data_IF_442875092161
#
_entry.id   IF_442875092161
#
_cell.length_a   1.000
_cell.length_b   1.000
_cell.length_c   1.000
_cell.angle_alpha   90.00
_cell.angle_beta   90.00
_cell.angle_gamma   90.00
#
_symmetry.space_group_name_H-M   'P 1'
#
loop_
_entity.id
_entity.type
_entity.pdbx_description
1 polymer ?
#
# COMPACT_ATOMS: atom_id res chain seq x y z
N UNK A 1 -22.00 -30.41 -15.97
CA UNK A 1 -20.97 -29.61 -16.29
C UNK A 1 -20.58 -29.56 -17.97
N UNK A 2 -20.48 -31.16 -18.56
CA UNK A 2 -20.05 -30.88 -19.96
C UNK A 2 -21.26 -29.97 -20.58
N UNK A 3 -22.75 -29.74 -20.24
CA UNK A 3 -23.15 -28.95 -20.98
C UNK A 3 -22.92 -27.38 -20.66
N UNK A 4 -21.93 -27.16 -19.49
CA UNK A 4 -21.36 -25.84 -19.53
C UNK A 4 -20.21 -25.46 -20.79
N UNK A 5 -19.48 -26.58 -21.03
CA UNK A 5 -18.45 -26.54 -22.20
C UNK A 5 -19.09 -26.48 -23.26
N UNK A 6 -20.04 -27.53 -23.73
CA UNK A 6 -20.96 -27.41 -24.51
C UNK A 6 -21.34 -25.75 -25.23
N UNK A 7 -22.26 -25.57 -24.16
CA UNK A 7 -23.31 -24.35 -24.41
C UNK A 7 -21.66 -22.94 -24.66
N UNK A 8 -20.66 -22.57 -24.01
CA UNK A 8 -19.76 -22.10 -24.11
C UNK A 8 -18.89 -21.89 -25.42
N UNK A 9 -18.71 -23.08 -26.08
CA UNK A 9 -18.08 -24.06 -27.53
C UNK A 9 -19.15 -23.66 -28.41
N UNK A 10 -20.51 -23.85 -28.39
CA UNK A 10 -21.90 -23.39 -29.20
C UNK A 10 -21.95 -21.86 -28.96
N UNK A 11 -22.05 -20.93 -27.97
CA UNK A 11 -22.06 -19.42 -28.35
C UNK A 11 -20.34 -19.31 -28.68
N UNK A 12 -19.73 -19.49 -28.50
CA UNK A 12 -18.36 -19.10 -29.36
C UNK A 12 -18.35 -19.59 -30.84
N UNK A 13 -18.41 -20.63 -31.18
CA UNK A 13 -19.15 -21.02 -32.73
C UNK A 13 -19.91 -20.35 -33.39
N UNK A 14 -21.23 -20.19 -32.44
CA UNK A 14 -22.08 -19.42 -33.29
C UNK A 14 -21.83 -17.73 -33.67
N UNK A 15 -20.89 -17.40 -32.95
CA UNK A 15 -19.80 -16.16 -33.39
C UNK A 15 -19.02 -16.39 -34.35
N UNK A 16 -18.31 -17.51 -34.79
CA UNK A 16 -17.82 -17.35 -35.71
C UNK A 16 -18.44 -17.48 -37.27
N UNK A 17 -19.51 -18.47 -36.85
CA UNK A 17 -20.05 -18.84 -38.00
C UNK A 17 -21.10 -17.51 -38.71
N UNK A 18 -21.11 -16.67 -38.16
CA UNK A 18 -21.87 -15.18 -38.47
C UNK A 18 -19.98 -14.76 -39.45
N UNK A 19 -20.41 -14.80 -40.30
CA UNK A 19 -20.10 -14.17 -41.95
C UNK A 19 -20.27 -12.40 -41.13
N UNK A 20 -19.37 -11.80 -40.74
CA UNK A 20 -19.51 -10.42 -40.05
C UNK A 20 -18.91 -9.38 -40.92
N UNK A 21 -20.09 -9.59 -42.49
CA UNK A 21 -19.92 -8.66 -43.35
C UNK A 21 -20.51 -7.17 -43.56
N UNK A 22 -21.14 -6.89 -42.33
CA UNK A 22 -22.33 -5.75 -41.86
C UNK A 22 -22.75 -5.40 -40.36
N UNK A 23 -22.33 -6.24 -39.60
CA UNK A 23 -22.52 -6.37 -38.34
C UNK A 23 -22.00 -5.90 -37.19
N UNK A 24 -21.84 -4.67 -36.50
CA UNK A 24 -20.75 -4.31 -35.96
C UNK A 24 -20.02 -5.16 -34.81
N UNK A 25 -18.41 -4.89 -35.01
CA UNK A 25 -18.08 -5.61 -33.98
C UNK A 25 -18.63 -5.69 -32.47
N UNK A 26 -18.77 -6.84 -31.85
CA UNK A 26 -18.75 -6.79 -30.45
C UNK A 26 -17.87 -5.79 -29.85
N UNK A 27 -17.69 -4.70 -29.37
CA UNK A 27 -16.75 -4.11 -28.69
C UNK A 27 -17.09 -4.38 -27.41
N UNK A 28 -16.79 -5.14 -26.16
CA UNK A 28 -16.80 -5.83 -24.68
C UNK A 28 -15.56 -4.89 -24.43
N UNK A 29 -15.87 -3.91 -23.77
CA UNK A 29 -14.37 -2.91 -23.28
C UNK A 29 -13.79 -3.62 -21.91
N UNK A 30 -14.85 -4.75 -21.12
CA UNK A 30 -14.53 -5.52 -20.04
C UNK A 30 -14.85 -6.44 -19.79
N UNK A 31 -14.34 -7.41 -20.02
CA UNK A 31 -14.58 -8.68 -19.66
C UNK A 31 -13.78 -9.55 -18.40
N UNK A 32 -14.79 -9.93 -16.67
CA UNK A 32 -14.76 -10.88 -16.03
C UNK A 32 -14.90 -11.89 -16.15
N UNK A 33 -13.78 -13.06 -15.68
CA UNK A 33 -14.05 -14.28 -15.81
C UNK A 33 -14.14 -15.19 -14.73
N UNK A 34 -15.15 -15.26 -13.75
CA UNK A 34 -15.20 -15.95 -12.45
C UNK A 34 -15.47 -17.37 -12.57
N UNK A 35 -14.28 -18.51 -12.29
CA UNK A 35 -14.37 -19.51 -12.52
C UNK A 35 -13.96 -20.55 -11.57
N UNK A 36 -14.29 -21.84 -11.39
CA UNK A 36 -13.73 -22.76 -10.76
C UNK A 36 -12.91 -23.67 -11.37
N UNK A 37 -11.83 -24.39 -10.89
CA UNK A 37 -10.78 -24.83 -11.39
C UNK A 37 -11.28 -26.47 -11.64
N UNK A 38 -11.17 -26.89 -13.00
CA UNK A 38 -12.06 -28.48 -13.99
C UNK A 38 -11.85 -28.11 -14.96
N UNK A 39 -12.74 -29.05 -15.84
CA UNK A 39 -12.76 -29.52 -16.76
C UNK A 39 -13.70 -29.20 -18.46
N UNK A 40 -13.00 -27.07 -17.98
CA UNK A 40 -13.62 -26.55 -18.73
C UNK A 40 -12.32 -25.54 -19.50
N UNK A 41 -11.30 -25.61 -18.60
CA UNK A 41 -10.03 -24.75 -19.19
C UNK A 41 -10.14 -24.44 -20.59
N UNK A 42 -10.44 -25.80 -21.71
CA UNK A 42 -10.39 -25.29 -22.71
C UNK A 42 -11.22 -24.01 -23.17
N UNK A 43 -12.58 -24.48 -22.83
CA UNK A 43 -13.33 -23.08 -23.29
C UNK A 43 -13.60 -22.13 -22.73
N UNK A 44 -12.50 -21.99 -21.70
CA UNK A 44 -12.16 -20.83 -21.08
C UNK A 44 -11.23 -20.12 -21.69
N UNK A 45 -10.41 -20.55 -22.16
CA UNK A 45 -8.97 -20.33 -23.11
C UNK A 45 -9.48 -19.74 -23.95
N UNK A 46 -10.20 -20.48 -24.55
CA UNK A 46 -11.35 -20.08 -25.97
C UNK A 46 -11.44 -18.62 -25.95
N UNK A 47 -12.24 -18.97 -25.20
CA UNK A 47 -12.92 -17.59 -24.42
C UNK A 47 -12.24 -16.27 -24.52
N UNK A 48 -10.92 -16.07 -23.61
CA UNK A 48 -9.97 -15.45 -23.78
C UNK A 48 -9.57 -14.84 -24.73
N UNK A 49 -9.23 -15.61 -25.50
CA UNK A 49 -8.44 -15.63 -26.62
C UNK A 49 -9.71 -14.82 -27.78
N UNK A 50 -10.35 -15.08 -27.80
CA UNK A 50 -11.29 -14.63 -28.68
C UNK A 50 -11.37 -13.44 -28.12
N UNK A 51 -12.40 -13.18 -27.05
CA UNK A 51 -12.56 -11.96 -26.31
C UNK A 51 -11.23 -10.21 -26.36
N UNK A 52 -9.40 -11.40 -26.31
CA UNK A 52 -8.78 -10.52 -26.74
C UNK A 52 -8.12 -10.10 -27.97
N UNK A 53 -8.65 -11.19 -29.04
CA UNK A 53 -7.83 -11.03 -30.35
C UNK A 53 -9.86 -10.41 -31.36
N UNK A 54 -10.59 -10.71 -31.22
CA UNK A 54 -11.92 -10.28 -31.51
C UNK A 54 -12.66 -9.40 -31.07
N UNK A 55 -13.21 -8.87 -29.60
CA UNK A 55 -13.51 -8.40 -28.99
C UNK A 55 -13.49 -6.95 -28.56
N UNK A 56 -12.21 -6.80 -28.73
CA UNK A 56 -11.02 -5.25 -28.93
C UNK A 56 -11.62 -5.23 -27.51
N UNK A 57 -11.31 -6.16 -26.03
CA UNK A 57 -11.29 -5.92 -25.13
C UNK A 57 -9.89 -5.02 -24.24
N UNK A 58 -10.46 -4.27 -23.58
CA UNK A 58 -9.10 -3.09 -22.79
C UNK A 58 -8.74 -3.83 -21.60
N UNK A 59 -10.00 -4.10 -20.71
CA UNK A 59 -9.69 -4.67 -19.60
C UNK A 59 -10.07 -6.19 -18.93
N UNK A 60 -9.48 -7.35 -18.89
CA UNK A 60 -9.69 -8.60 -18.71
C UNK A 60 -9.20 -8.80 -17.20
N UNK A 61 -10.25 -9.41 -16.62
CA UNK A 61 -10.01 -10.04 -15.49
C UNK A 61 -10.52 -11.55 -15.77
N UNK A 62 -9.52 -12.41 -15.00
CA UNK A 62 -9.87 -13.71 -14.59
C UNK A 62 -9.14 -14.15 -13.34
N UNK A 63 -10.57 -14.56 -13.07
CA UNK A 63 -9.85 -15.41 -11.41
C UNK A 63 -11.05 -16.88 -10.98
N UNK A 64 -10.14 -17.29 -10.56
CA UNK A 64 -10.17 -19.29 -10.80
C UNK A 64 -10.34 -19.15 -8.65
N UNK A 65 -11.57 -19.19 -8.45
CA UNK A 65 -12.03 -19.59 -7.10
C UNK A 65 -11.61 -21.07 -7.14
N UNK A 66 -10.55 -20.94 -5.68
CA UNK A 66 -10.28 -22.47 -5.22
C UNK A 66 -11.31 -22.71 -4.06
N UNK A 67 -11.25 -24.00 -4.19
CA UNK A 67 -12.44 -24.51 -3.08
C UNK A 67 -11.21 -24.77 -1.58
N UNK A 68 -12.49 -25.03 -0.64
CA UNK A 68 -11.42 -25.38 0.65
C UNK A 68 -10.25 -26.31 0.48
N UNK A 69 -10.84 -27.79 -0.10
CA UNK A 69 -9.74 -28.82 -0.16
C UNK A 69 -8.87 -28.78 -1.56
N UNK A 70 -9.02 -27.76 -2.49
CA UNK A 70 -8.35 -27.94 -3.67
C UNK A 70 -7.90 -26.45 -3.93
N UNK A 71 -6.85 -26.16 -4.25
CA UNK A 71 -5.68 -25.34 -4.79
C UNK A 71 -5.27 -25.82 -6.26
N UNK A 72 -6.17 -25.37 -7.03
CA UNK A 72 -5.98 -25.54 -8.21
C UNK A 72 -5.64 -24.06 -8.74
N UNK A 73 -4.43 -23.69 -10.01
CA UNK A 73 -4.04 -23.17 -10.68
C UNK A 73 -4.38 -23.12 -12.02
N UNK A 74 -5.20 -21.92 -12.42
CA UNK A 74 -5.32 -22.09 -14.17
C UNK A 74 -4.17 -21.70 -14.69
N UNK A 75 -3.80 -23.15 -15.91
CA UNK A 75 -2.62 -22.65 -17.20
C UNK A 75 -3.20 -21.96 -18.20
N UNK A 76 -2.45 -21.30 -18.92
CA UNK A 76 -3.04 -21.07 -20.22
C UNK A 76 -2.52 -21.63 -21.26
N UNK A 77 -2.70 -21.94 -22.78
CA UNK A 77 -1.82 -22.62 -23.35
C UNK A 77 -0.64 -21.80 -23.83
N UNK A 78 -0.12 -22.54 -24.62
CA UNK A 78 1.34 -21.46 -25.26
C UNK A 78 1.47 -20.60 -25.97
N UNK A 79 0.48 -20.50 -26.77
CA UNK A 79 -0.08 -19.21 -27.27
C UNK A 79 -0.45 -18.05 -26.09
N UNK A 80 -0.49 -18.03 -24.52
CA UNK A 80 -0.92 -17.19 -23.54
C UNK A 80 -2.21 -17.05 -23.74
N UNK A 81 -2.36 -15.88 -23.56
CA UNK A 81 -3.78 -14.88 -23.48
C UNK A 81 -5.10 -14.83 -24.82
N UNK A 82 -3.40 -14.61 -25.96
CA UNK A 82 -4.66 -14.40 -27.40
C UNK A 82 -3.08 -14.55 -28.64
N UNK A 83 -3.76 -14.85 -29.91
CA UNK A 83 -3.04 -15.17 -30.94
C UNK A 83 -1.90 -14.30 -31.21
N UNK A 84 -2.65 -12.97 -31.19
CA UNK A 84 -1.60 -11.66 -31.96
C UNK A 84 -1.27 -11.12 -31.04
N UNK A 85 -0.99 -11.15 -30.22
CA UNK A 85 -0.85 -9.96 -28.58
C UNK A 85 -0.32 -8.66 -29.35
N UNK A 86 0.25 -8.26 -30.25
CA UNK A 86 1.11 -7.20 -30.84
C UNK A 86 -0.43 -6.12 -31.39
N UNK A 87 -1.67 -6.69 -31.81
CA UNK A 87 -2.96 -6.30 -32.52
C UNK A 87 -3.81 -6.34 -31.26
N UNK A 88 -3.51 -6.40 -29.67
CA UNK A 88 -4.65 -6.58 -28.75
C UNK A 88 -4.75 -5.27 -28.51
N UNK A 89 -5.85 -5.03 -28.25
CA UNK A 89 -6.08 -3.49 -27.38
C UNK A 89 -5.86 -3.33 -26.04
N UNK A 90 -5.72 -4.25 -25.16
CA UNK A 90 -5.48 -5.04 -23.83
C UNK A 90 -4.74 -4.04 -22.88
N UNK A 91 -5.29 -3.42 -22.37
CA UNK A 91 -4.65 -2.26 -21.37
C UNK A 91 -4.26 -2.52 -19.59
N UNK A 92 -5.41 -3.34 -19.64
CA UNK A 92 -5.41 -3.74 -17.74
C UNK A 92 -5.93 -5.09 -18.10
N UNK A 93 -5.33 -5.84 -17.15
CA UNK A 93 -5.26 -7.23 -17.20
C UNK A 93 -4.83 -7.52 -15.04
N UNK A 94 -5.74 -8.40 -15.34
CA UNK A 94 -6.01 -9.54 -13.80
C UNK A 94 -6.24 -10.56 -13.82
N UNK A 95 -5.18 -11.51 -13.19
CA UNK A 95 -5.12 -12.54 -12.56
C UNK A 95 -5.25 -13.25 -11.39
N UNK A 96 -6.23 -14.02 -10.93
CA UNK A 96 -5.94 -14.57 -9.96
C UNK A 96 -5.96 -15.98 -9.87
N UNK A 97 -4.90 -16.42 -8.89
CA UNK A 97 -4.69 -18.32 -8.92
C UNK A 97 -4.54 -18.45 -10.68
N UNK A 98 -3.67 -17.93 -11.47
CA UNK A 98 -3.46 -18.30 -12.64
C UNK A 98 -1.91 -18.33 -12.42
N UNK A 99 -1.14 -19.22 -13.55
CA UNK A 99 0.01 -19.27 -13.65
C UNK A 99 0.26 -17.98 -14.38
N UNK A 100 1.35 -17.26 -14.72
CA UNK A 100 1.43 -16.03 -15.90
C UNK A 100 2.27 -16.51 -17.10
N UNK A 101 1.02 -15.87 -17.95
CA UNK A 101 1.31 -16.79 -19.33
C UNK A 101 2.17 -15.88 -19.85
N UNK A 102 2.45 -15.62 -21.16
CA UNK A 102 3.47 -14.98 -21.87
C UNK A 102 2.66 -13.87 -22.36
N UNK A 103 3.65 -12.86 -21.43
CA UNK A 103 2.96 -11.12 -21.63
C UNK A 103 3.59 -10.20 -22.78
N UNK A 104 4.32 -11.11 -23.43
CA UNK A 104 5.84 -10.63 -25.14
C UNK A 104 4.81 -9.70 -25.88
N UNK A 105 4.96 -8.81 -26.45
CA UNK A 105 3.93 -8.57 -27.29
C UNK A 105 3.04 -7.91 -27.06
N UNK A 106 2.49 -7.51 -25.66
CA UNK A 106 1.12 -6.93 -25.63
C UNK A 106 1.90 -5.09 -25.41
N UNK A 107 1.54 -4.97 -26.58
CA UNK A 107 2.35 -3.22 -26.39
C UNK A 107 1.04 -2.03 -25.77
N UNK A 108 -0.34 -2.15 -25.75
CA UNK A 108 -1.04 -1.86 -25.22
C UNK A 108 -1.46 -1.78 -23.63
N UNK A 109 -0.41 -2.92 -22.68
CA UNK A 109 -0.62 -2.94 -21.69
C UNK A 109 -0.05 -2.48 -20.47
N UNK A 110 -0.65 -1.19 -20.00
CA UNK A 110 -0.17 -0.62 -18.43
C UNK A 110 -0.57 -0.84 -17.24
N UNK A 111 -1.30 -2.10 -17.02
CA UNK A 111 -1.96 -2.29 -15.92
C UNK A 111 -1.74 -3.85 -15.67
N UNK A 112 -1.10 -4.33 -14.85
CA UNK A 112 -1.32 -5.91 -14.47
C UNK A 112 -1.36 -5.60 -13.08
N UNK A 113 -2.48 -6.45 -12.66
CA UNK A 113 -2.77 -7.11 -11.32
C UNK A 113 -2.40 -8.80 -11.13
N UNK A 114 -1.55 -9.38 -10.41
CA UNK A 114 -1.25 -10.81 -9.97
C UNK A 114 -1.82 -10.62 -8.69
N UNK A 115 -2.69 -11.83 -8.70
CA UNK A 115 -3.48 -12.41 -6.93
C UNK A 115 -2.75 -13.71 -7.06
N UNK A 116 -2.84 -14.25 -5.74
CA UNK A 116 -2.74 -15.39 -5.44
C UNK A 116 -1.94 -16.60 -6.43
N UNK A 117 -1.03 -16.47 -7.06
CA UNK A 117 -0.06 -16.84 -8.03
C UNK A 117 -0.04 -18.20 -7.31
N UNK A 118 0.60 -19.03 -8.02
CA UNK A 118 0.44 -20.23 -7.37
C UNK A 118 1.97 -20.67 -6.56
N UNK A 119 2.19 -21.61 -5.71
CA UNK A 119 3.60 -21.59 -4.94
C UNK A 119 4.31 -22.29 -5.64
N UNK A 120 3.89 -23.37 -6.88
CA UNK A 120 5.03 -23.47 -7.90
C UNK A 120 5.27 -22.53 -8.81
N UNK A 121 4.91 -21.42 -8.91
CA UNK A 121 5.71 -20.32 -9.18
C UNK A 121 7.59 -19.66 -9.32
N UNK A 122 8.05 -19.94 -10.11
CA UNK A 122 9.34 -19.75 -10.40
C UNK A 122 10.12 -18.06 -9.86
N UNK A 123 10.81 -17.95 -8.77
CA UNK A 123 11.12 -16.72 -8.79
C UNK A 123 11.82 -15.94 -9.62
N UNK A 124 12.28 -16.55 -11.05
CA UNK A 124 12.75 -15.76 -12.12
C UNK A 124 11.33 -15.59 -13.07
N UNK A 125 10.00 -16.42 -12.70
CA UNK A 125 8.96 -15.26 -13.39
C UNK A 125 8.52 -13.90 -12.50
N UNK A 126 8.58 -14.02 -11.20
CA UNK A 126 8.73 -12.69 -10.23
C UNK A 126 9.33 -10.96 -11.14
N UNK A 127 11.02 -11.72 -11.38
CA UNK A 127 11.62 -11.02 -11.81
C UNK A 127 11.21 -10.51 -13.27
N UNK A 128 10.57 -11.75 -14.00
CA UNK A 128 10.42 -11.49 -15.35
C UNK A 128 9.32 -9.96 -15.92
N UNK A 129 8.16 -10.62 -14.65
CA UNK A 129 7.04 -9.54 -14.63
C UNK A 129 7.34 -7.82 -14.65
N UNK A 130 8.48 -7.30 -14.25
CA UNK A 130 9.32 -5.79 -14.49
C UNK A 130 10.14 -6.08 -15.53
N UNK A 131 10.09 -7.26 -16.69
CA UNK A 131 11.22 -6.82 -17.17
C UNK A 131 10.10 -7.17 -18.90
N UNK A 132 9.01 -7.87 -18.63
CA UNK A 132 8.44 -8.39 -19.84
C UNK A 132 7.59 -7.29 -20.85
N UNK A 133 7.14 -6.43 -19.85
CA UNK A 133 5.93 -5.23 -20.66
C UNK A 133 7.03 -4.00 -20.61
N UNK A 134 7.28 -3.18 -21.67
CA UNK A 134 7.93 -1.96 -21.75
C UNK A 134 7.04 -0.89 -21.36
N UNK A 135 5.76 -1.34 -21.87
CA UNK A 135 5.04 -0.52 -21.31
C UNK A 135 4.25 -0.03 -20.16
N UNK A 136 4.40 -1.35 -19.56
CA UNK A 136 3.68 -1.45 -18.19
C UNK A 136 3.93 -0.14 -17.27
N UNK A 137 3.00 0.57 -16.51
CA UNK A 137 3.31 1.13 -16.04
C UNK A 137 2.39 1.35 -14.50
N UNK A 138 1.78 0.28 -14.28
CA UNK A 138 1.64 0.20 -12.93
C UNK A 138 1.50 -1.74 -12.92
N UNK A 139 2.03 -1.89 -11.45
CA UNK A 139 2.03 -3.55 -11.38
C UNK A 139 1.16 -3.48 -9.91
N UNK A 140 0.62 -4.44 -9.49
CA UNK A 140 0.30 -5.18 -8.16
C UNK A 140 0.23 -6.35 -8.11
N UNK A 141 0.90 -6.46 -6.83
CA UNK A 141 1.24 -8.27 -6.95
C UNK A 141 0.43 -8.33 -5.51
N UNK A 142 -0.70 -9.25 -5.04
CA UNK A 142 -1.55 -9.77 -3.82
C UNK A 142 -1.46 -10.99 -4.29
N UNK A 143 -1.59 -11.15 -2.34
CA UNK A 143 -1.36 -12.53 -1.94
C UNK A 143 -0.03 -13.35 -2.38
N UNK A 144 0.81 -12.99 -3.08
CA UNK A 144 1.67 -13.93 -4.23
C UNK A 144 2.79 -14.55 -2.88
N UNK A 145 2.56 -15.83 -2.29
CA UNK A 145 3.44 -16.87 -2.15
C UNK A 145 4.98 -16.44 -2.86
N UNK A 146 6.10 -15.90 -1.97
CA UNK A 146 7.12 -16.45 -2.41
C UNK A 146 7.76 -17.57 -2.65
N UNK A 147 8.21 -19.21 -2.83
CA UNK A 147 9.51 -19.62 -2.62
C UNK A 147 10.21 -19.36 -1.54
N UNK A 148 10.77 -20.03 -0.15
CA UNK A 148 11.87 -19.36 0.00
C UNK A 148 13.17 -18.81 -0.20
N UNK A 149 13.09 -18.05 -1.73
CA UNK A 149 14.23 -17.51 -2.34
C UNK A 149 13.68 -15.79 -2.28
N UNK A 150 14.81 -15.43 -3.34
CA UNK A 150 15.10 -13.68 -3.07
C UNK A 150 14.54 -13.54 -4.49
N UNK A 151 13.87 -12.69 -4.90
CA UNK A 151 13.24 -11.77 -6.28
C UNK A 151 14.28 -10.51 -5.94
N UNK A 152 15.39 -10.70 -6.88
CA UNK A 152 15.96 -9.86 -7.18
C UNK A 152 15.90 -8.66 -8.30
N UNK A 153 14.67 -7.82 -8.27
CA UNK A 153 14.48 -6.33 -9.47
C UNK A 153 15.34 -5.79 -9.88
N UNK A 154 16.09 -5.86 -10.36
CA UNK A 154 16.81 -4.72 -11.47
C UNK A 154 16.73 -4.57 -13.05
N UNK A 155 15.71 -3.54 -12.94
CA UNK A 155 14.87 -3.20 -14.02
C UNK A 155 14.67 -1.67 -14.48
N UNK A 156 16.11 -1.53 -14.96
CA UNK A 156 16.47 0.26 -15.51
C UNK A 156 15.96 0.26 -16.76
N UNK A 157 15.35 -0.33 -17.15
CA UNK A 157 14.25 -0.17 -18.89
C UNK A 157 12.53 0.02 -18.46
N UNK A 158 12.73 -0.37 -16.78
CA UNK A 158 11.50 -0.40 -16.94
C UNK A 158 10.52 0.91 -16.78
N UNK A 159 9.29 1.01 -17.18
CA UNK A 159 8.42 2.47 -16.94
C UNK A 159 7.50 2.22 -16.09
N UNK A 160 7.68 1.27 -15.09
CA UNK A 160 6.42 1.45 -13.78
C UNK A 160 6.65 2.63 -13.11
N UNK A 161 5.47 2.95 -12.83
CA UNK A 161 4.91 3.92 -12.11
C UNK A 161 5.07 4.04 -10.81
N UNK A 162 3.87 2.92 -10.56
CA UNK A 162 3.25 2.36 -9.87
C UNK A 162 3.09 1.41 -9.46
N UNK A 163 3.83 0.97 -8.15
CA UNK A 163 3.83 -0.48 -7.75
C UNK A 163 3.35 -0.38 -6.09
N UNK A 164 2.41 -1.77 -6.26
CA UNK A 164 1.74 -2.05 -4.73
C UNK A 164 2.12 -3.65 -4.94
N UNK A 165 2.80 -3.91 -3.73
CA UNK A 165 2.69 -5.10 -2.81
C UNK A 165 2.06 -5.53 -1.74
N UNK A 166 1.15 -6.32 -1.93
CA UNK A 166 -0.05 -6.49 -0.72
C UNK A 166 0.20 -7.60 -0.53
N UNK A 167 0.47 -8.39 1.28
CA UNK A 167 -0.07 -9.62 2.01
C UNK A 167 1.07 -10.60 0.78
N UNK A 168 2.52 -10.10 0.63
CA UNK A 168 3.56 -10.93 0.12
C UNK A 168 4.45 -11.64 0.75
N UNK A 169 4.18 -13.02 1.00
CA UNK A 169 4.95 -13.72 2.45
C UNK A 169 5.68 -14.56 1.60
N UNK A 170 6.55 -15.21 2.81
CA UNK A 170 7.29 -16.22 2.35
C UNK A 170 8.98 -16.45 1.78
N UNK A 171 8.95 -15.38 1.08
CA UNK A 171 10.05 -14.77 0.33
C UNK A 171 10.89 -13.44 0.92
N UNK A 172 11.88 -12.81 -0.30
CA UNK A 172 12.63 -11.65 0.22
C UNK A 172 12.51 -10.87 -1.13
N UNK A 173 11.24 -9.66 -1.35
CA UNK A 173 11.55 -8.93 -2.98
C UNK A 173 12.51 -7.91 -2.68
N UNK A 174 14.16 -8.08 -3.32
CA UNK A 174 14.95 -6.73 -3.52
C UNK A 174 15.06 -6.06 -4.59
N UNK A 175 14.48 -4.45 -4.25
CA UNK A 175 14.04 -3.73 -5.27
C UNK A 175 15.83 -2.93 -5.73
N UNK A 176 16.16 -2.70 -7.15
CA UNK A 176 17.63 -2.38 -6.66
C UNK A 176 17.16 -0.74 -7.66
N UNK A 177 16.32 -1.04 -8.99
CA UNK A 177 16.45 -0.29 -9.78
C UNK A 177 14.97 -0.21 -10.53
N UNK A 178 14.05 0.98 -10.39
CA UNK A 178 12.95 1.46 -10.73
C UNK A 178 12.91 2.77 -11.39
N UNK A 179 13.79 3.46 -12.28
CA UNK A 179 14.16 4.75 -12.53
C UNK A 179 12.80 5.36 -12.66
N UNK A 180 11.69 5.03 -13.06
CA UNK A 180 10.70 6.09 -13.28
C UNK A 180 9.16 5.86 -12.45
N UNK A 181 9.49 5.45 -11.11
CA UNK A 181 8.58 5.01 -9.92
C UNK A 181 8.48 5.80 -9.34
N UNK A 182 7.06 6.20 -9.35
CA UNK A 182 6.14 7.82 -8.63
C UNK A 182 5.46 7.17 -7.51
N UNK A 183 4.75 6.29 -7.03
CA UNK A 183 4.32 5.79 -6.20
C UNK A 183 4.74 4.27 -5.83
N UNK A 184 4.76 3.98 -4.65
CA UNK A 184 4.90 3.07 -4.04
C UNK A 184 3.83 1.95 -2.94
N UNK A 185 3.40 1.24 -2.71
CA UNK A 185 2.68 0.76 -1.36
C UNK A 185 3.75 -0.95 -1.08
N UNK A 186 3.68 -0.97 0.29
CA UNK A 186 4.19 -2.32 0.82
C UNK A 186 3.11 -2.77 1.93
N UNK A 187 2.16 -2.91 1.77
CA UNK A 187 1.39 -3.87 2.43
C UNK A 187 1.61 -5.36 2.71
N UNK A 188 1.77 -5.34 4.65
CA UNK A 188 2.17 -6.61 4.83
C UNK A 188 3.08 -7.62 3.57
N UNK A 189 4.34 -7.12 3.16
CA UNK A 189 5.16 -7.67 2.74
C UNK A 189 6.57 -7.74 3.28
N UNK A 190 7.14 -8.31 2.42
CA UNK A 190 8.94 -8.80 2.94
C UNK A 190 9.43 -7.65 1.80
N UNK A 191 9.78 -6.92 1.84
CA UNK A 191 10.49 -5.84 0.69
C UNK A 191 11.51 -5.26 0.95
N UNK A 192 12.49 -5.60 0.70
CA UNK A 192 13.96 -4.61 0.97
C UNK A 192 14.46 -3.89 -0.63
N UNK A 193 14.51 -2.33 0.31
CA UNK A 193 14.66 -1.65 -1.12
C UNK A 193 15.67 -0.24 -0.27
N UNK A 194 16.55 0.78 -1.48
CA UNK A 194 17.30 1.59 -1.22
C UNK A 194 16.18 2.76 -2.05
N UNK A 195 15.61 3.73 -1.43
CA UNK A 195 14.96 4.62 -1.40
C UNK A 195 15.99 5.77 -2.45
N UNK A 196 16.92 5.96 -2.59
CA UNK A 196 18.05 6.46 -3.26
C UNK A 196 17.66 6.09 -4.66
N UNK A 197 17.51 4.44 -5.20
CA UNK A 197 17.05 4.32 -6.15
C UNK A 197 15.80 4.77 -7.42
N UNK A 198 15.06 5.43 -6.12
CA UNK A 198 14.08 5.63 -6.96
C UNK A 198 14.26 7.24 -6.85
N UNK A 199 14.31 8.18 -7.94
CA UNK A 199 14.36 9.57 -8.26
C UNK A 199 13.10 10.41 -8.05
N UNK A 200 12.36 9.51 -9.06
CA UNK A 200 11.13 10.09 -8.83
C UNK A 200 9.37 9.69 -7.93
N UNK A 201 10.22 8.75 -7.17
CA UNK A 201 9.02 8.99 -6.16
C UNK A 201 8.83 10.02 -4.97
N UNK A 202 7.49 9.78 -5.04
CA UNK A 202 6.58 10.88 -4.28
C UNK A 202 5.58 10.58 -3.28
N UNK A 203 4.66 9.26 -3.70
CA UNK A 203 4.14 8.50 -2.68
C UNK A 203 4.61 7.47 -2.17
N UNK A 204 4.64 7.25 -1.29
CA UNK A 204 5.03 6.07 -0.17
C UNK A 204 3.93 5.52 1.23
N UNK A 205 3.54 4.56 0.64
CA UNK A 205 2.78 3.85 1.78
C UNK A 205 3.14 2.29 2.16
N UNK A 206 3.31 2.41 3.62
CA UNK A 206 4.24 1.35 4.43
C UNK A 206 3.26 0.85 5.47
N UNK A 207 2.42 -0.28 5.08
CA UNK A 207 1.54 -0.85 6.17
C UNK A 207 2.25 -1.57 6.72
N UNK A 208 2.36 -2.34 7.80
CA UNK A 208 3.06 -3.89 8.81
C UNK A 208 2.34 -4.09 9.96
N UNK A 209 1.70 -5.48 10.05
CA UNK A 209 0.80 -5.61 11.02
C UNK A 209 1.98 -6.89 11.80
N UNK A 210 2.17 -6.86 13.27
CA UNK A 210 3.04 -7.68 13.88
C UNK A 210 2.64 -7.66 15.19
N UNK A 211 2.61 -8.98 15.90
CA UNK A 211 2.30 -8.61 17.23
C UNK A 211 0.59 -8.76 17.58
N UNK A 212 -0.47 -8.90 16.67
CA UNK A 212 -1.60 -8.90 17.05
C UNK A 212 -2.05 -10.15 17.84
N UNK A 213 -1.66 -10.47 17.90
CA UNK A 213 -1.62 -12.13 19.07
C UNK A 213 -1.14 -11.84 20.38
N UNK A 214 -2.17 -12.20 21.40
CA UNK A 214 -1.83 -12.01 22.38
C UNK A 214 -0.78 -13.46 23.23
N UNK A 215 0.08 -13.76 22.39
CA UNK A 215 0.59 -15.11 22.57
C UNK A 215 2.00 -14.28 22.17
N UNK A 216 2.27 -14.64 23.67
CA UNK A 216 3.99 -13.92 24.24
C UNK A 216 4.65 -15.10 23.17
N UNK A 217 4.90 -15.10 22.26
CA UNK A 217 5.56 -16.21 21.34
C UNK A 217 6.59 -14.96 20.94
N UNK A 218 7.67 -14.93 21.69
CA UNK A 218 8.69 -14.07 20.83
C UNK A 218 8.51 -12.67 20.33
N UNK A 219 9.04 -11.88 21.68
CA UNK A 219 9.16 -10.23 21.57
C UNK A 219 10.26 -10.13 20.81
N UNK A 220 10.54 -10.24 19.07
CA UNK A 220 11.69 -10.01 18.48
C UNK A 220 12.01 -8.86 18.21
N UNK A 221 12.96 -8.64 19.38
CA UNK A 221 13.79 -7.26 19.55
C UNK A 221 14.31 -6.98 18.61
N UNK A 222 13.92 -6.72 17.23
CA UNK A 222 14.30 -6.41 16.01
C UNK A 222 14.06 -4.72 15.98
N UNK A 223 13.67 -4.33 16.38
CA UNK A 223 13.66 -2.55 16.17
C UNK A 223 14.17 -2.73 14.37
N UNK A 224 12.93 -1.85 13.80
CA UNK A 224 13.49 -1.83 12.96
C UNK A 224 14.28 -0.67 12.42
N UNK A 225 15.09 -0.06 11.99
CA UNK A 225 15.49 0.70 11.38
C UNK A 225 15.30 1.64 10.62
N UNK A 226 14.64 2.94 10.99
CA UNK A 226 13.35 3.47 10.29
C UNK A 226 14.68 3.91 9.10
N UNK A 227 15.85 4.44 8.98
CA UNK A 227 16.90 4.89 8.23
C UNK A 227 16.78 3.32 6.81
N UNK A 228 16.77 2.30 7.43
CA UNK A 228 16.53 1.14 6.16
C UNK A 228 15.69 1.46 5.32
N UNK A 229 13.68 1.30 5.50
CA UNK A 229 13.16 1.73 5.01
C UNK A 229 12.39 2.62 4.66
N UNK A 230 13.14 4.27 4.99
CA UNK A 230 12.85 5.54 4.66
C UNK A 230 13.65 6.90 4.16
N UNK A 231 15.08 5.93 4.41
CA UNK A 231 16.25 6.04 4.66
C UNK A 231 16.59 7.00 2.87
N UNK A 232 17.39 8.14 2.55
CA UNK A 232 17.93 8.07 1.04
C UNK A 232 17.12 8.77 -0.02
N UNK A 233 15.61 9.23 0.27
CA UNK A 233 15.06 10.16 -0.78
C UNK A 233 14.61 11.64 -0.27
N UNK A 234 15.53 12.64 -1.62
CA UNK A 234 14.95 13.81 -1.26
C UNK A 234 13.46 14.27 -2.19
N UNK A 235 12.77 12.98 -2.46
CA UNK A 235 11.59 13.26 -3.14
C UNK A 235 10.20 13.32 -3.01
N UNK A 236 9.91 12.39 -1.88
CA UNK A 236 8.76 12.04 -0.94
C UNK A 236 7.90 13.47 -0.83
N UNK A 237 6.87 13.44 -1.09
CA UNK A 237 5.78 14.31 -0.29
C UNK A 237 5.29 13.84 0.85
N UNK A 238 4.78 12.86 0.33
CA UNK A 238 3.38 12.57 0.81
C UNK A 238 3.46 10.54 1.30
N UNK A 239 3.53 10.46 2.91
CA UNK A 239 4.08 9.31 3.50
C UNK A 239 3.48 9.13 4.37
N UNK A 240 2.59 7.67 4.31
CA UNK A 240 1.55 6.94 5.19
C UNK A 240 2.23 5.82 5.88
N UNK A 241 2.19 5.57 6.96
CA UNK A 241 3.02 4.48 7.85
C UNK A 241 1.74 4.30 8.89
N UNK A 242 1.84 2.54 8.40
CA UNK A 242 0.78 2.02 9.52
C UNK A 242 1.55 1.02 10.21
N UNK A 243 1.88 0.89 11.61
CA UNK A 243 2.53 0.15 11.99
C UNK A 243 1.18 -0.42 13.35
N UNK A 244 0.85 -1.78 12.82
CA UNK A 244 -0.28 -2.19 14.36
C UNK A 244 0.23 -3.46 14.60
N UNK A 245 0.53 -3.28 16.35
CA UNK A 245 1.16 -4.28 16.76
C UNK A 245 1.52 -3.68 18.53
N UNK A 246 1.49 -4.83 19.34
CA UNK A 246 2.52 -4.10 20.52
C UNK A 246 3.55 -3.77 20.72
N UNK A 247 4.91 -4.40 18.95
CA UNK A 247 5.94 -3.69 19.32
C UNK A 247 6.29 -2.59 19.11
N UNK A 248 7.67 -2.67 19.90
CA UNK A 248 8.61 -1.28 19.37
C UNK A 248 8.86 -0.95 17.71
N UNK A 249 8.29 -0.63 16.78
CA UNK A 249 8.73 -0.40 15.85
C UNK A 249 9.96 -0.10 15.39
N UNK A 250 10.49 0.67 15.52
CA UNK A 250 11.78 1.73 14.98
C UNK A 250 12.66 1.87 16.42
N UNK A 251 14.49 2.11 16.29
CA UNK A 251 15.06 2.64 17.19
C UNK A 251 14.81 4.05 17.02
N UNK A 252 14.67 5.04 18.41
CA UNK A 252 14.83 6.03 18.33
C UNK A 252 15.52 7.08 18.43
N UNK A 253 16.89 6.37 17.12
CA UNK A 253 17.75 7.28 16.87
C UNK A 253 18.34 7.41 15.15
N UNK A 254 18.10 7.82 14.54
CA UNK A 254 18.50 7.65 12.86
C UNK A 254 19.11 9.39 12.83
N UNK A 255 20.41 9.77 12.48
CA UNK A 255 20.78 10.76 11.90
C UNK A 255 21.21 11.24 10.77
N UNK A 256 20.21 10.03 9.98
CA UNK A 256 20.88 10.63 8.41
C UNK A 256 19.41 10.31 7.66
N UNK A 257 17.93 10.30 8.88
CA UNK A 257 16.92 10.37 8.15
C UNK A 257 16.44 11.62 7.85
N UNK A 258 16.18 12.02 6.38
CA UNK A 258 15.51 13.61 5.67
C UNK A 258 14.76 13.33 4.56
N UNK A 259 13.62 14.00 4.78
CA UNK A 259 12.63 14.13 4.00
C UNK A 259 12.35 15.41 3.40
N UNK A 260 13.23 16.07 3.05
CA UNK A 260 13.17 17.98 2.27
C UNK A 260 12.04 18.02 1.86
N UNK A 261 11.31 17.22 1.08
CA UNK A 261 10.24 17.43 0.34
C UNK A 261 8.88 16.90 1.11
N UNK A 262 8.49 16.53 2.01
CA UNK A 262 7.34 15.95 2.71
C UNK A 262 6.74 16.70 3.32
N UNK A 263 5.34 17.04 2.28
CA UNK A 263 4.15 17.63 2.68
C UNK A 263 2.92 16.96 3.84
N UNK A 264 2.76 16.14 3.70
CA UNK A 264 1.77 15.22 4.30
C UNK A 264 2.09 13.99 4.80
N UNK A 265 1.95 13.52 6.43
CA UNK A 265 2.55 12.64 6.91
C UNK A 265 0.84 11.83 7.53
N UNK A 266 0.80 10.75 7.24
CA UNK A 266 -0.13 9.96 7.88
C UNK A 266 0.98 9.11 8.94
N UNK A 267 0.37 8.72 10.37
CA UNK A 267 1.04 7.58 11.36
C UNK A 267 -0.31 6.72 11.58
N UNK A 268 -0.26 5.51 11.31
CA UNK A 268 -1.76 5.37 11.48
C UNK A 268 -1.58 4.12 12.22
N UNK A 269 -2.90 3.34 12.95
CA UNK A 269 -3.02 2.23 13.62
C UNK A 269 -1.83 2.01 14.74
N UNK A 270 -1.28 3.12 15.37
CA UNK A 270 -0.21 2.94 16.35
C UNK A 270 -0.93 2.66 17.46
N UNK A 271 -0.37 1.49 18.44
CA UNK A 271 -1.16 1.16 19.79
C UNK A 271 -0.72 2.20 20.73
N UNK A 272 -2.32 2.40 21.49
CA UNK A 272 -1.90 3.60 22.84
C UNK A 272 -0.89 3.80 23.44
N UNK A 273 -0.09 2.67 24.04
CA UNK A 273 0.77 2.26 24.24
C UNK A 273 2.35 2.87 23.71
N UNK A 274 2.17 2.87 22.16
CA UNK A 274 3.10 3.61 21.48
C UNK A 274 4.40 4.50 21.95
N UNK A 275 5.69 4.20 21.84
CA UNK A 275 6.87 5.29 21.97
C UNK A 275 6.80 6.41 21.04
N UNK A 276 6.31 7.75 21.58
CA UNK A 276 6.55 8.83 20.53
C UNK A 276 7.84 9.71 20.35
N UNK A 277 8.70 8.62 20.59
CA UNK A 277 10.16 9.28 19.99
C UNK A 277 10.32 9.12 18.46
N UNK A 278 9.90 8.28 17.92
CA UNK A 278 10.10 8.19 16.29
C UNK A 278 9.22 9.16 15.37
N UNK A 279 8.06 9.36 15.89
CA UNK A 279 6.63 10.48 14.96
C UNK A 279 7.66 11.66 15.06
N UNK A 280 8.46 12.27 16.52
CA UNK A 280 9.44 13.13 16.50
C UNK A 280 10.69 12.75 15.75
N UNK A 281 11.11 11.99 15.44
CA UNK A 281 12.00 12.11 14.18
C UNK A 281 11.60 12.27 12.89
N UNK A 282 10.15 11.69 12.35
CA UNK A 282 10.18 12.48 11.31
C UNK A 282 9.89 13.51 10.95
N UNK A 283 9.28 14.62 12.12
CA UNK A 283 8.73 15.76 12.13
C UNK A 283 9.89 16.45 12.21
N UNK A 284 11.26 16.11 12.69
CA UNK A 284 12.34 16.69 12.88
C UNK A 284 13.30 16.52 11.39
N UNK A 285 13.03 15.75 10.75
CA UNK A 285 13.53 15.02 9.24
C UNK A 285 12.68 15.73 8.57
N UNK A 286 11.63 16.20 8.45
CA UNK A 286 10.67 16.43 7.50
C UNK A 286 10.32 18.05 7.41
N UNK A 287 11.29 19.05 7.20
CA UNK A 287 11.23 20.55 7.42
C UNK A 287 10.00 21.09 6.60
N UNK A 288 9.74 20.44 5.19
CA UNK A 288 8.32 20.82 4.71
C UNK A 288 7.41 20.69 5.32
N UNK A 289 7.09 19.79 6.18
CA UNK A 289 5.67 19.24 6.77
C UNK A 289 4.72 19.93 7.06
N UNK A 290 3.78 20.11 6.17
CA UNK A 290 2.50 20.81 6.38
C UNK A 290 1.23 20.36 7.34
N UNK A 291 0.56 18.38 6.74
CA UNK A 291 -0.20 18.15 7.60
C UNK A 291 0.64 16.99 8.26
N UNK A 292 0.40 16.64 9.67
CA UNK A 292 0.64 15.65 10.52
C UNK A 292 -0.89 15.23 11.19
N UNK A 293 -0.94 13.80 10.46
CA UNK A 293 -2.37 13.13 10.63
C UNK A 293 -1.75 11.64 11.89
N UNK A 294 -2.58 11.61 12.30
CA UNK A 294 -2.05 10.32 13.71
C UNK A 294 -3.53 9.41 14.19
N UNK A 295 -3.53 8.12 14.25
CA UNK A 295 -4.34 7.61 14.55
C UNK A 295 -4.40 6.44 15.54
N UNK A 296 -4.68 7.06 16.72
CA UNK A 296 -3.98 5.98 17.90
C UNK A 296 -5.26 4.54 17.94
N UNK A 297 -5.26 3.75 17.93
CA UNK A 297 -6.01 2.50 18.39
C UNK A 297 -5.93 2.02 19.86
N UNK A 298 -7.28 2.01 20.42
CA UNK A 298 -6.97 1.67 21.94
C UNK A 298 -6.80 0.39 22.28
N UNK A 299 -5.63 0.23 23.23
CA UNK A 299 -4.72 -1.29 23.57
C UNK A 299 -4.79 -1.27 24.90
N UNK A 300 -4.80 -2.46 25.25
CA UNK A 300 -4.66 -2.91 26.42
C UNK A 300 -3.84 -3.06 27.56
N UNK A 301 -2.49 -3.18 26.95
CA UNK A 301 -1.25 -3.01 27.56
C UNK A 301 -0.65 -1.65 28.34
N UNK A 302 -0.26 -1.61 29.70
CA UNK A 302 0.85 -0.87 30.01
C UNK A 302 1.49 -0.22 29.34
N UNK A 303 1.65 1.30 29.21
CA UNK A 303 3.14 1.96 28.79
C UNK A 303 4.41 1.37 29.05
N UNK A 304 5.00 0.91 28.15
CA UNK A 304 6.84 0.66 28.14
C UNK A 304 7.42 1.64 28.49
N UNK A 305 8.44 2.38 29.18
CA UNK A 305 9.18 2.92 29.93
C UNK A 305 8.51 4.58 29.63
N UNK A 306 9.28 5.43 30.75
CA UNK A 306 9.40 7.00 30.62
C UNK A 306 9.93 7.48 29.11
N UNK A 307 9.27 8.35 28.74
CA UNK A 307 9.62 9.24 27.38
C UNK A 307 11.08 9.98 27.98
N UNK A 308 12.24 9.46 27.52
CA UNK A 308 13.66 10.69 27.86
C UNK A 308 14.04 11.09 26.59
N UNK A 309 13.40 12.38 26.48
CA UNK A 309 13.60 13.60 25.69
C UNK A 309 14.78 14.60 26.06
N UNK A 310 15.40 14.91 24.99
CA UNK A 310 16.35 16.01 25.60
C UNK A 310 15.36 16.62 24.80
N UNK A 311 15.08 18.32 25.21
CA UNK A 311 14.63 19.48 25.30
C UNK A 311 15.62 19.70 23.60
N UNK A 312 14.67 19.75 22.39
CA UNK A 312 14.63 20.18 21.05
C UNK A 312 14.88 21.90 20.53
N UNK A 313 15.98 22.11 20.36
CA UNK A 313 15.97 23.77 20.08
C UNK A 313 15.31 24.10 18.39
N UNK A 314 14.89 22.64 17.89
CA UNK A 314 13.92 22.30 16.46
C UNK A 314 12.80 23.48 16.38
N UNK A 315 13.29 24.37 14.94
CA UNK A 315 11.95 25.17 14.73
C UNK A 315 11.42 24.49 13.84
N UNK A 316 9.90 24.13 13.47
CA UNK A 316 9.34 23.88 12.27
C UNK A 316 8.58 24.79 11.84
N UNK A 317 8.90 25.26 10.50
CA UNK A 317 8.17 26.65 9.80
C UNK A 317 7.30 26.59 9.24
N UNK A 318 6.59 25.03 8.64
CA UNK A 318 5.64 24.79 7.28
C UNK A 318 4.54 23.95 8.41
N UNK A 319 4.79 23.53 9.13
CA UNK A 319 3.65 22.55 9.92
C UNK A 319 2.14 23.65 10.05
N UNK A 320 1.48 23.08 9.86
CA UNK A 320 -0.23 23.78 9.93
C UNK A 320 -0.73 23.16 10.24
N UNK A 321 -1.08 21.74 10.13
CA UNK A 321 -2.22 21.52 10.98
C UNK A 321 -1.54 19.79 11.51
N UNK A 322 -2.08 19.67 13.05
CA UNK A 322 -2.01 18.50 13.75
C UNK A 322 -3.74 18.03 14.03
N UNK A 323 -3.67 16.91 13.51
CA UNK A 323 -4.93 15.71 13.85
C UNK A 323 -4.78 14.51 14.39
N UNK A 324 -4.58 13.97 15.63
CA UNK A 324 -4.73 12.86 16.52
C UNK A 324 -6.44 12.38 16.63
N UNK A 325 -6.35 11.42 16.45
CA UNK A 325 -7.84 10.73 16.03
C UNK A 325 -7.33 9.13 17.22
N UNK A 326 -8.13 9.18 18.43
CA UNK A 326 -7.90 7.92 19.56
C UNK A 326 -7.23 8.39 20.59
N UNK A 327 -7.03 9.99 20.67
CA UNK A 327 -6.49 10.39 21.99
C UNK A 327 -7.55 10.52 22.98
N UNK A 328 -6.53 10.12 23.91
CA UNK A 328 -7.26 9.82 25.77
C UNK A 328 -6.66 10.56 26.13
N UNK A 329 -5.55 11.52 25.87
CA UNK A 329 -5.32 12.72 27.42
C UNK A 329 -4.18 11.65 28.18
N UNK A 330 -3.91 10.43 27.54
CA UNK A 330 -2.75 10.18 28.63
C UNK A 330 -1.12 10.98 28.22
N UNK A 331 -0.65 11.07 29.28
CA UNK A 331 0.33 12.21 29.90
C UNK A 331 1.36 12.40 28.67
N UNK A 332 1.89 10.88 28.21
CA UNK A 332 2.74 10.77 26.21
C UNK A 332 1.63 11.39 25.42
N UNK A 333 0.82 11.53 25.17
CA UNK A 333 0.18 12.48 24.11
C UNK A 333 -0.23 13.09 24.32
N UNK A 334 -0.33 14.09 25.43
CA UNK A 334 -0.49 15.61 25.52
C UNK A 334 1.28 15.73 25.60
N UNK A 335 2.55 14.74 26.12
CA UNK A 335 3.81 15.83 26.01
C UNK A 335 4.17 15.51 24.33
N UNK A 336 3.42 15.21 23.36
CA UNK A 336 3.80 15.02 22.10
C UNK A 336 3.02 15.74 21.21
N UNK A 337 1.77 16.47 22.08
CA UNK A 337 1.16 17.64 21.41
C UNK A 337 1.99 18.91 21.82
N UNK A 338 2.14 18.67 23.10
CA UNK A 338 3.56 19.98 23.45
C UNK A 338 4.37 20.00 22.92
N UNK A 339 4.95 19.05 22.71
CA UNK A 339 6.36 19.47 21.37
C UNK A 339 6.15 19.56 20.77
N UNK A 340 4.78 19.38 19.15
CA UNK A 340 4.86 20.04 18.74
C UNK A 340 4.34 20.89 18.59
N UNK A 341 3.71 21.56 19.51
CA UNK A 341 2.87 22.91 19.53
C UNK A 341 4.33 24.02 19.87
N UNK A 342 5.00 23.99 20.39
CA UNK A 342 6.61 24.33 21.19
C UNK A 342 7.21 24.64 20.04
N UNK A 343 7.14 23.27 19.25
CA UNK A 343 8.28 23.31 18.32
C UNK A 343 7.98 24.52 16.38
N UNK A 344 6.14 24.17 16.88
CA UNK A 344 5.81 24.60 15.29
C UNK A 344 5.45 26.41 15.52
N UNK A 345 6.04 26.60 14.76
CA UNK A 345 5.89 28.55 14.22
C UNK A 345 4.84 28.35 13.44
N UNK A 346 3.83 27.78 12.57
CA UNK A 346 3.38 28.38 11.71
C UNK A 346 2.07 27.27 11.90
N UNK A 347 1.56 26.52 13.00
CA UNK A 347 0.24 25.85 13.37
C UNK A 347 -0.80 26.77 13.12
N UNK A 348 -1.44 26.23 13.04
CA UNK A 348 -3.11 26.62 13.10
C UNK A 348 -3.58 26.01 13.53
N UNK A 349 -3.99 24.57 13.23
CA UNK A 349 -4.76 24.04 14.01
C UNK A 349 -4.22 22.49 14.78
N UNK A 350 -4.94 22.23 15.54
CA UNK A 350 -4.77 21.24 16.66
C UNK A 350 -5.97 20.65 16.43
N UNK A 351 -6.21 19.42 16.30
CA UNK A 351 -7.64 18.55 16.46
C UNK A 351 -7.14 17.31 16.94
N UNK A 352 -7.79 17.23 18.02
CA UNK A 352 -7.84 15.86 18.99
C UNK A 352 -8.90 15.40 19.39
N UNK A 353 -9.09 14.11 18.43
CA UNK A 353 -10.80 12.91 18.49
C UNK A 353 -10.44 12.02 19.15
N UNK A 354 -11.34 11.71 20.35
CA UNK A 354 -11.09 10.54 21.03
C UNK A 354 -11.80 9.33 19.74
N UNK A 355 -12.66 9.63 19.63
CA UNK A 355 -13.41 8.29 18.76
C UNK A 355 -12.74 8.79 17.06
N UNK A 356 -12.94 7.71 16.44
CA UNK A 356 -13.02 8.05 14.71
C UNK A 356 -11.75 6.56 14.33
N UNK A 357 -11.78 6.54 12.75
CA UNK A 357 -10.59 5.95 11.78
C UNK A 357 -10.01 6.68 11.31
N UNK A 358 -9.15 6.28 10.62
CA UNK A 358 -8.93 6.71 9.18
C UNK A 358 -9.14 6.12 8.05
N UNK A 359 -9.78 6.52 6.57
CA UNK A 359 -10.45 5.58 6.11
C UNK A 359 -9.91 5.42 4.84
N UNK A 360 -9.09 4.90 4.09
CA UNK A 360 -7.99 5.01 2.88
C UNK A 360 -9.30 5.34 1.71
N UNK A 361 -8.92 6.58 0.85
CA UNK A 361 -8.70 6.85 -0.57
C UNK A 361 -7.84 6.43 -1.26
N UNK A 362 -7.76 4.82 -1.65
CA UNK A 362 -7.28 4.33 -2.87
C UNK A 362 -5.75 3.87 -2.06
N UNK A 363 -4.67 3.98 -2.30
CA UNK A 363 -3.21 3.97 -1.78
C UNK A 363 -2.10 5.02 -0.90
N UNK A 364 -2.63 5.80 -1.85
CA UNK A 364 -1.70 7.36 -1.29
C UNK A 364 -2.62 8.36 -0.16
N UNK A 365 -4.13 8.67 -0.71
CA UNK A 365 -4.94 9.13 0.10
C UNK A 365 -5.82 8.67 1.07
N UNK A 366 -6.04 9.48 2.42
CA UNK A 366 -7.20 9.08 3.00
C UNK A 366 -7.58 10.20 3.55
N UNK A 367 -8.81 9.92 4.19
CA UNK A 367 -9.85 11.14 5.15
C UNK A 367 -9.24 10.47 6.56
N UNK A 368 -10.10 11.31 7.73
CA UNK A 368 -9.79 11.21 8.88
C UNK A 368 -11.81 11.45 9.23
N UNK A 369 -11.88 10.19 9.45
CA UNK A 369 -13.73 9.94 10.21
C UNK A 369 -13.25 10.19 10.98
N UNK A 370 -14.09 10.86 11.57
CA UNK A 370 -14.48 11.72 13.03
C UNK A 370 -15.95 10.80 13.88
N UNK A 371 -16.18 10.63 15.00
CA UNK A 371 -17.39 10.46 15.42
C UNK A 371 -18.15 10.76 17.01
N UNK A 372 -18.82 11.65 16.29
CA UNK A 372 -19.05 12.33 17.59
C UNK A 372 -18.55 11.71 19.02
N UNK A 373 -18.20 12.83 19.94
CA UNK A 373 -17.81 12.69 21.44
C UNK A 373 -18.14 13.68 21.65
N UNK A 374 -18.58 13.48 23.06
CA UNK A 374 -18.58 14.75 24.15
C UNK A 374 -17.72 14.26 25.53
N UNK A 375 -16.07 15.07 25.58
CA UNK A 375 -15.75 14.57 26.65
C UNK A 375 -16.27 15.19 28.03
N UNK A 376 -16.12 14.77 28.98
CA UNK A 376 -16.48 15.24 30.85
C UNK A 376 -15.78 16.53 30.78
N UNK A 377 -16.94 17.96 30.95
CA UNK A 377 -16.09 19.12 30.57
C UNK A 377 -15.25 19.15 31.92
N UNK A 378 -14.43 18.19 33.33
CA UNK A 378 -13.79 18.58 34.13
C UNK A 378 -12.25 17.77 33.13
N UNK A 379 -12.80 17.17 32.82
CA UNK A 379 -11.11 16.16 31.86
C UNK A 379 -10.87 17.22 30.90
N UNK A 380 -11.91 17.75 29.97
CA UNK A 380 -11.22 18.65 28.91
C UNK A 380 -10.85 19.75 29.86
N UNK A 381 -11.14 20.21 30.14
CA UNK A 381 -10.52 21.67 30.94
C UNK A 381 -8.95 21.12 31.36
N UNK A 382 -8.93 20.15 31.99
CA UNK A 382 -7.46 19.39 32.62
C UNK A 382 -6.75 19.17 31.86
N UNK A 383 -6.63 18.18 30.57
CA UNK A 383 -6.51 18.42 29.15
C UNK A 383 -5.95 20.04 28.60
N UNK A 384 -7.07 20.31 28.30
CA UNK A 384 -6.72 22.28 27.82
C UNK A 384 -5.47 22.84 28.61
N UNK A 385 -5.91 22.93 29.83
CA UNK A 385 -4.85 23.85 30.81
C UNK A 385 -3.42 22.84 30.49
N UNK A 386 -3.40 21.83 30.81
CA UNK A 386 -1.94 20.95 30.63
C UNK A 386 -1.16 21.06 29.06
N UNK A 387 -1.97 21.44 27.99
CA UNK A 387 -1.52 21.92 26.94
C UNK A 387 -1.24 23.46 26.66
N UNK A 388 -1.99 24.23 27.75
CA UNK A 388 -1.81 25.71 27.44
C UNK A 388 -0.79 26.56 28.38
N UNK A 389 0.14 25.51 29.15
CA UNK A 389 1.14 25.66 29.79
C UNK A 389 2.32 25.22 28.83
N UNK A 390 2.43 25.09 27.88
CA UNK A 390 3.76 25.10 26.52
C UNK A 390 3.70 26.49 26.17
N UNK A 391 4.57 26.66 26.04
CA UNK A 391 4.95 28.29 25.57
C UNK A 391 5.21 27.96 23.89
N UNK A 392 4.39 28.53 23.37
CA UNK A 392 4.35 28.17 21.57
C UNK A 392 5.44 28.89 21.40
N UNK A 393 6.16 28.38 20.01
CA UNK A 393 7.33 28.93 18.66
C UNK A 393 6.45 30.02 18.34
N UNK A 394 5.16 29.62 17.85
CA UNK A 394 3.77 30.08 17.18
C UNK A 394 4.18 31.82 17.55
N UNK A 395 4.08 32.64 16.49
CA UNK A 395 3.58 33.71 16.71
C UNK A 395 1.89 34.08 16.04
N UNK A 396 1.14 33.45 16.22
CA UNK A 396 -0.22 33.49 15.59
C UNK A 396 -0.93 32.21 16.27
N UNK A 397 -1.86 32.68 17.42
CA UNK A 397 -2.78 31.80 18.44
C UNK A 397 -3.11 30.21 17.65
N UNK A 398 -2.41 29.33 18.56
CA UNK A 398 -2.86 27.91 17.85
C UNK A 398 -4.39 27.32 17.69
N UNK A 399 -5.40 27.02 17.57
CA UNK A 399 -6.63 26.78 17.78
C UNK A 399 -6.89 24.96 17.61
N UNK A 400 -6.50 24.82 19.19
CA UNK A 400 -7.09 23.49 19.94
C UNK A 400 -8.54 23.55 19.85
N UNK A 401 -8.44 22.08 19.30
CA UNK A 401 -10.06 21.49 19.24
C UNK A 401 -10.24 20.18 19.62
N UNK A 402 -10.63 19.83 21.14
CA UNK A 402 -10.95 18.68 21.62
C UNK A 402 -11.82 18.40 21.50
N UNK A 403 -12.37 16.96 20.94
CA UNK A 403 -13.64 16.61 20.15
C UNK A 403 -14.17 15.19 20.56
#
# INVERSE_FOLDING_TARGET
MRAMTSSINNFLDADDDQDRGSLGLWSVRTLRLDFFPGHCSSGINRLIAKAADSWGVEDLEVLVKNTFQQHFAHSFPHHGLCNNPHNSRLRSLKLAACYIPPLKGFHALTSLVLQDLPESTPTAAYEAIFTLCPQLQALHLKSCTLNQGVVAVHAPKSQIKQLIMEHCWFGLIKLYTLPLLESMAVLQSNVSYELSSFPYLTHLNIAFHRGVTKTRCVRVGNYYDLNQYLGGTPGISDLIVRFTGYDRWFKPWSPTLLFPKLRRLLIADVPSSWDVSWPRLLIEAAPCLECLHIHITPWEEEPHDDISWEPSEFCHNQLKELVIIGFQGAERQIYFVNFVIKVSTSLQLVSLYKNGHVQDRGRWNWDIVTQQYQWVKEEKVKILNQIADSAPCAATPVQVVLE
#
